data_IF_586188331164
#
_entry.id   IF_586188331164
#
_cell.length_a   1.000
_cell.length_b   1.000
_cell.length_c   1.000
_cell.angle_alpha   90.00
_cell.angle_beta   90.00
_cell.angle_gamma   90.00
#
_symmetry.space_group_name_H-M   'P 1'
#
loop_
_entity.id
_entity.type
_entity.pdbx_description
1 polymer ?
#
# COMPACT_ATOMS: atom_id res chain seq x y z
N UNK A 1 -25.58 6.38 5.09
CA UNK A 1 -24.48 6.40 6.06
C UNK A 1 -23.48 7.71 6.16
N UNK A 2 -22.92 8.13 7.15
CA UNK A 2 -22.14 9.53 6.17
C UNK A 2 -20.40 9.08 5.79
N UNK A 3 -20.41 9.96 4.86
CA UNK A 3 -19.05 8.91 4.33
C UNK A 3 -18.07 9.23 5.14
N UNK A 4 -18.19 10.08 6.28
CA UNK A 4 -17.49 9.56 7.70
C UNK A 4 -17.41 8.60 8.47
N UNK A 5 -18.87 7.95 8.38
CA UNK A 5 -18.95 6.70 9.57
C UNK A 5 -18.48 5.50 8.48
N UNK A 6 -18.21 5.56 6.81
CA UNK A 6 -17.93 4.46 6.17
C UNK A 6 -16.42 4.57 6.42
N UNK A 7 -15.32 5.51 6.32
CA UNK A 7 -14.47 5.56 6.28
C UNK A 7 -14.19 5.05 7.11
N UNK A 8 -14.15 5.69 8.69
CA UNK A 8 -14.14 5.21 9.95
C UNK A 8 -13.94 3.69 9.88
N UNK A 9 -14.93 3.04 9.43
CA UNK A 9 -15.39 1.46 9.49
C UNK A 9 -14.36 0.84 8.66
N UNK A 10 -14.10 1.25 7.04
CA UNK A 10 -13.23 0.73 6.90
C UNK A 10 -11.58 0.91 6.93
N UNK A 11 -11.26 2.01 7.78
CA UNK A 11 -10.19 2.26 8.45
C UNK A 11 -9.72 1.38 9.69
N UNK A 12 -11.08 0.98 10.37
CA UNK A 12 -10.92 0.21 11.65
C UNK A 12 -10.87 -1.09 11.23
N UNK A 13 -11.28 -1.57 10.34
CA UNK A 13 -10.97 -2.88 9.49
C UNK A 13 -9.67 -3.54 9.21
N UNK A 14 -9.29 -2.54 8.27
CA UNK A 14 -8.26 -2.58 7.71
C UNK A 14 -6.98 -2.42 8.47
N UNK A 15 -7.24 -2.22 9.80
CA UNK A 15 -5.85 -1.92 10.78
C UNK A 15 -5.91 -2.88 11.94
N UNK A 16 -7.50 -3.37 11.71
CA UNK A 16 -7.63 -4.70 12.70
C UNK A 16 -6.73 -6.34 12.27
N UNK A 17 -6.97 -5.97 10.90
CA UNK A 17 -6.43 -7.37 9.47
C UNK A 17 -5.44 -6.89 9.76
N UNK A 18 -4.47 -5.68 9.65
CA UNK A 18 -2.82 -5.51 9.88
C UNK A 18 -2.57 -6.14 11.10
N UNK A 19 -2.86 -5.85 11.95
CA UNK A 19 -2.67 -6.09 13.14
C UNK A 19 -2.74 -7.71 13.34
N UNK A 20 -3.60 -8.62 12.88
CA UNK A 20 -4.03 -10.13 12.94
C UNK A 20 -3.21 -10.79 12.29
N UNK A 21 -2.70 -9.87 11.05
CA UNK A 21 -1.31 -10.45 10.07
C UNK A 21 -0.26 -10.40 10.43
N UNK A 22 -0.07 -9.54 10.96
CA UNK A 22 1.51 -9.11 11.67
C UNK A 22 1.99 -8.51 10.48
N UNK A 23 1.11 -7.65 9.27
CA UNK A 23 2.26 -7.09 8.29
C UNK A 23 2.56 -5.92 8.99
N UNK A 24 2.24 -5.42 10.08
CA UNK A 24 2.99 -4.02 10.66
C UNK A 24 4.45 -4.08 10.81
N UNK A 25 5.20 -5.64 11.05
CA UNK A 25 6.46 -6.09 10.77
C UNK A 25 7.19 -5.93 9.37
N UNK A 26 8.12 -4.91 9.02
CA UNK A 26 8.49 -5.67 7.45
C UNK A 26 9.23 -6.42 7.61
N UNK A 27 9.86 -7.11 8.54
CA UNK A 27 10.23 -8.69 8.57
C UNK A 27 9.58 -10.08 8.20
N UNK A 28 7.69 -9.33 7.93
CA UNK A 28 6.97 -10.39 7.18
C UNK A 28 7.17 -10.20 5.55
N UNK A 29 7.46 -8.78 5.06
CA UNK A 29 7.46 -8.98 3.83
C UNK A 29 8.96 -8.93 3.20
N UNK A 30 10.04 -8.81 4.00
CA UNK A 30 11.26 -9.42 3.78
C UNK A 30 11.57 -10.81 3.57
N UNK A 31 10.38 -11.12 4.81
CA UNK A 31 10.45 -13.09 4.32
C UNK A 31 9.70 -13.60 3.18
N UNK A 32 8.87 -12.78 2.93
CA UNK A 32 8.14 -12.63 1.08
C UNK A 32 9.29 -12.96 0.39
N UNK A 33 9.81 -11.92 0.46
CA UNK A 33 10.98 -11.54 -0.62
C UNK A 33 11.86 -12.58 -0.98
N UNK A 34 12.04 -13.08 0.62
CA UNK A 34 13.49 -14.22 0.22
C UNK A 34 13.03 -15.06 0.24
N UNK A 35 13.09 -15.61 -0.89
CA UNK A 35 12.81 -16.44 -1.82
C UNK A 35 13.83 -17.98 -2.08
N UNK A 36 14.69 -17.20 -1.48
CA UNK A 36 15.96 -18.46 -1.25
C UNK A 36 16.29 -18.74 0.02
N UNK A 37 15.63 -18.04 1.17
CA UNK A 37 15.79 -18.45 2.70
C UNK A 37 14.62 -19.10 3.18
N UNK A 38 14.06 -18.79 4.19
CA UNK A 38 13.21 -18.76 5.25
C UNK A 38 11.84 -18.40 4.60
N UNK A 39 11.21 -18.72 3.44
CA UNK A 39 9.96 -18.28 2.77
C UNK A 39 8.57 -18.07 3.33
N UNK A 40 8.07 -16.96 3.30
CA UNK A 40 6.72 -17.08 4.13
C UNK A 40 5.82 -16.38 3.03
N UNK A 41 4.90 -17.35 2.73
CA UNK A 41 3.73 -16.63 1.67
C UNK A 41 2.72 -16.61 2.34
N UNK A 42 2.57 -15.89 3.09
CA UNK A 42 1.67 -15.44 4.21
C UNK A 42 1.12 -14.16 3.30
N UNK A 43 1.81 -13.11 3.10
CA UNK A 43 2.06 -12.10 2.39
C UNK A 43 0.97 -12.42 1.39
N UNK A 44 0.99 -13.41 0.40
CA UNK A 44 0.60 -13.91 -0.78
C UNK A 44 -1.23 -14.12 -0.62
N UNK A 45 -1.05 -14.78 0.20
CA UNK A 45 -2.48 -15.11 1.01
C UNK A 45 -3.30 -13.86 1.52
N UNK A 46 -3.04 -13.05 2.10
CA UNK A 46 -3.32 -11.37 2.62
C UNK A 46 -3.79 -10.63 0.90
N UNK A 47 -2.65 -10.70 0.09
CA UNK A 47 -2.71 -9.96 -1.02
C UNK A 47 -4.23 -10.73 -1.97
N UNK A 48 -3.73 -11.79 -1.93
CA UNK A 48 -5.06 -12.97 -2.56
C UNK A 48 -6.43 -12.51 -1.97
N UNK A 49 -6.57 -12.87 -0.60
CA UNK A 49 -7.50 -12.62 0.04
C UNK A 49 -8.24 -11.19 -0.34
N UNK A 50 -7.68 -9.82 -0.20
CA UNK A 50 -8.00 -8.72 -0.57
C UNK A 50 -8.23 -8.67 -1.95
N UNK A 51 -7.94 -9.21 -2.99
CA UNK A 51 -8.31 -8.96 -4.39
C UNK A 51 -9.99 -9.69 -4.46
N UNK A 52 -9.46 -10.87 -3.94
CA UNK A 52 -10.90 -11.38 -3.60
C UNK A 52 -11.62 -10.83 -3.54
N UNK A 53 -12.39 -10.67 -2.03
CA UNK A 53 -13.25 -9.62 -1.47
C UNK A 53 -13.15 -8.37 -2.30
N UNK A 54 -12.10 -7.74 -2.95
CA UNK A 54 -12.62 -6.24 -3.61
C UNK A 54 -13.22 -7.20 -4.85
N UNK A 55 -12.51 -8.04 -5.81
CA UNK A 55 -13.64 -8.50 -6.81
C UNK A 55 -14.71 -8.83 -6.58
N UNK A 56 -14.67 -9.54 -5.63
CA UNK A 56 -16.71 -10.02 -4.88
C UNK A 56 -17.23 -8.32 -4.84
N UNK A 57 -16.38 -7.77 -3.96
CA UNK A 57 -17.31 -5.98 -4.07
C UNK A 57 -18.06 -5.38 -4.93
N UNK A 58 -16.86 -5.58 -5.83
CA UNK A 58 -17.48 -4.55 -7.34
C UNK A 58 -18.34 -5.53 -8.32
N UNK A 59 -18.26 -7.45 -8.06
CA UNK A 59 -19.43 -7.95 -8.90
C UNK A 59 -20.73 -7.38 -8.13
N UNK A 60 -20.73 -7.89 -6.87
CA UNK A 60 -21.93 -7.44 -5.80
C UNK A 60 -22.63 -6.32 -6.31
N UNK A 61 -21.91 -5.31 -6.56
CA UNK A 61 -22.10 -3.50 -5.76
C UNK A 61 -22.76 -3.00 -7.52
N UNK A 62 -22.28 -4.02 -8.20
CA UNK A 62 -22.57 -3.11 -10.06
C UNK A 62 -21.60 -1.59 -9.77
N UNK A 63 -20.59 -1.40 -9.23
CA UNK A 63 -20.29 -0.06 -9.13
C UNK A 63 -20.25 0.60 -10.43
N UNK A 64 -20.83 1.32 -11.21
CA UNK A 64 -20.50 2.38 -12.32
C UNK A 64 -18.93 2.77 -12.09
N UNK A 65 -18.14 2.20 -12.33
CA UNK A 65 -16.84 2.85 -12.23
C UNK A 65 -16.93 3.42 -13.45
N UNK A 66 -17.24 4.89 -13.33
CA UNK A 66 -16.31 5.63 -14.40
C UNK A 66 -14.99 5.28 -14.77
N UNK A 67 -15.13 4.66 -15.98
CA UNK A 67 -14.00 3.69 -16.84
C UNK A 67 -12.82 5.26 -16.55
N UNK A 68 -12.31 5.29 -15.47
CA UNK A 68 -10.77 6.41 -15.29
C UNK A 68 -9.48 4.94 -15.85
N UNK A 69 -10.11 5.13 -17.19
CA UNK A 69 -9.11 4.38 -18.46
C UNK A 69 -8.34 5.23 -18.81
N UNK A 70 -7.31 5.71 -17.90
CA UNK A 70 -6.38 6.06 -18.85
C UNK A 70 -5.36 4.32 -19.47
N UNK A 71 -5.62 4.26 -20.76
CA UNK A 71 -5.31 2.73 -21.22
C UNK A 71 -3.62 3.41 -21.45
N UNK A 72 -3.43 4.21 -21.60
CA UNK A 72 -2.10 4.64 -21.96
C UNK A 72 -1.04 4.07 -21.07
N UNK A 73 -0.10 3.30 -21.33
CA UNK A 73 1.23 3.33 -20.10
C UNK A 73 2.45 3.81 -20.90
N UNK A 74 2.70 4.89 -19.97
CA UNK A 74 3.34 6.11 -20.64
C UNK A 74 4.90 5.53 -19.56
N UNK A 75 5.90 6.50 -19.45
CA UNK A 75 6.80 6.54 -19.38
C UNK A 75 7.13 7.05 -17.56
N UNK A 76 6.26 8.01 -17.01
CA UNK A 76 5.85 8.24 -15.89
C UNK A 76 5.42 6.91 -14.98
N UNK A 77 4.69 6.33 -15.68
CA UNK A 77 3.67 5.31 -14.67
C UNK A 77 4.98 4.44 -14.97
N UNK A 78 5.85 3.59 -15.66
CA UNK A 78 6.45 2.69 -15.46
C UNK A 78 7.82 3.09 -14.77
N UNK A 79 8.21 4.28 -14.76
CA UNK A 79 9.34 4.44 -13.83
C UNK A 79 9.02 4.96 -12.57
N UNK A 80 7.71 5.48 -12.39
CA UNK A 80 7.09 5.58 -10.80
C UNK A 80 6.74 3.91 -10.32
N UNK A 81 6.42 3.22 -10.88
CA UNK A 81 6.56 1.24 -10.36
C UNK A 81 7.95 1.04 -10.47
N UNK A 82 8.24 1.03 -10.96
CA UNK A 82 9.94 0.66 -10.99
C UNK A 82 10.52 1.55 -9.47
N UNK A 83 9.97 2.50 -9.31
CA UNK A 83 11.13 3.34 -8.29
C UNK A 83 10.63 3.20 -7.16
N UNK A 84 9.17 2.73 -7.13
CA UNK A 84 8.29 2.08 -5.98
C UNK A 84 8.75 0.72 -5.52
N UNK A 85 8.72 -0.07 -6.25
CA UNK A 85 8.99 -1.56 -6.34
C UNK A 85 10.56 -1.70 -5.53
N UNK A 86 11.15 -0.77 -6.26
CA UNK A 86 12.67 -0.84 -5.53
C UNK A 86 12.94 -0.16 -4.12
N UNK A 87 12.34 0.65 -4.40
CA UNK A 87 11.74 0.91 -2.36
C UNK A 87 11.13 0.26 -1.64
N UNK A 88 9.95 -0.50 -1.82
CA UNK A 88 9.56 -1.43 -1.29
C UNK A 88 10.10 -2.64 -0.86
N UNK A 89 10.96 -3.23 -2.01
CA UNK A 89 11.98 -4.50 -1.75
C UNK A 89 13.31 -4.27 -0.67
N UNK A 90 13.78 -3.19 -0.67
CA UNK A 90 14.08 -2.70 -0.01
C UNK A 90 14.06 -2.34 1.45
N UNK A 91 13.37 -1.33 1.74
CA UNK A 91 12.56 -0.79 3.02
C UNK A 91 11.69 -2.32 3.60
N UNK A 92 11.06 -2.66 2.86
CA UNK A 92 9.74 -4.17 3.18
C UNK A 92 8.82 -3.42 4.21
N UNK A 93 8.52 -2.14 3.79
CA UNK A 93 7.47 -1.59 4.26
C UNK A 93 6.33 -1.40 3.62
N UNK A 94 5.19 -1.54 3.28
CA UNK A 94 4.03 -1.43 2.50
C UNK A 94 3.69 0.18 3.33
N UNK A 95 2.88 1.27 2.17
CA UNK A 95 2.56 2.22 3.00
C UNK A 95 1.68 2.51 4.34
N UNK A 96 0.77 1.47 3.53
CA UNK A 96 -0.39 1.59 4.93
C UNK A 96 -0.14 1.05 6.47
N UNK A 97 0.86 -0.26 6.21
CA UNK A 97 1.30 -0.66 7.59
C UNK A 97 2.51 0.08 8.21
N UNK A 98 2.73 0.73 7.61
CA UNK A 98 4.06 1.55 8.13
C UNK A 98 3.09 3.01 8.52
N UNK A 99 1.91 3.46 8.14
CA UNK A 99 1.29 4.32 9.14
C UNK A 99 1.08 3.71 10.62
N UNK A 100 0.43 2.53 10.30
CA UNK A 100 -0.22 2.28 11.70
C UNK A 100 1.30 1.53 12.49
N UNK A 101 2.72 1.17 12.28
CA UNK A 101 3.80 0.58 12.41
C UNK A 101 4.02 2.59 13.25
N UNK A 102 3.32 3.52 12.93
CA UNK A 102 3.77 4.98 13.81
C UNK A 102 3.24 4.74 15.02
N UNK A 103 2.95 4.21 15.34
CA UNK A 103 2.26 4.19 16.85
C UNK A 103 2.81 3.43 18.14
N UNK A 104 3.96 2.82 17.18
CA UNK A 104 5.21 2.19 17.94
C UNK A 104 6.54 3.23 17.97
N UNK A 105 6.13 4.09 17.38
CA UNK A 105 7.52 5.16 17.24
C UNK A 105 8.74 4.69 17.16
N UNK A 106 9.15 3.85 16.47
CA UNK A 106 10.04 2.95 15.86
C UNK A 106 10.77 4.28 15.15
N UNK A 107 12.16 4.53 15.12
CA UNK A 107 13.03 5.03 14.43
C UNK A 107 12.81 5.11 12.54
N UNK A 108 12.84 3.52 12.37
CA UNK A 108 12.60 3.00 11.16
C UNK A 108 11.33 3.66 10.17
N UNK A 109 9.71 3.66 11.43
CA UNK A 109 8.31 3.79 10.58
C UNK A 109 8.20 4.92 10.55
N UNK A 110 9.01 5.89 11.12
CA UNK A 110 9.17 7.34 10.84
C UNK A 110 9.98 8.00 10.26
N UNK A 111 10.69 7.29 9.84
CA UNK A 111 11.98 7.75 8.66
C UNK A 111 11.31 6.93 7.25
N UNK A 112 10.72 5.88 7.17
CA UNK A 112 9.90 5.62 6.35
C UNK A 112 8.92 6.35 5.47
N UNK A 113 7.68 7.09 6.83
CA UNK A 113 6.96 8.24 6.61
C UNK A 113 7.24 8.87 6.32
N UNK A 114 8.31 9.70 6.70
CA UNK A 114 8.78 10.89 6.27
C UNK A 114 9.29 11.33 4.90
N UNK A 115 10.03 10.27 4.89
CA UNK A 115 10.39 9.84 3.35
C UNK A 115 9.57 9.05 2.13
N UNK A 116 7.88 8.67 2.67
CA UNK A 116 7.14 8.87 1.90
C UNK A 116 6.28 10.12 1.60
N UNK A 117 6.09 11.03 2.59
CA UNK A 117 5.57 12.42 2.39
C UNK A 117 6.59 13.53 1.86
N UNK A 118 7.58 13.25 1.72
CA UNK A 118 8.70 13.67 1.16
C UNK A 118 9.18 13.85 0.07
N UNK A 119 8.83 12.71 -1.00
CA UNK A 119 8.48 11.78 -2.24
C UNK A 119 7.54 12.52 -2.64
N UNK A 120 6.18 12.21 -2.00
CA UNK A 120 5.20 13.27 -2.70
C UNK A 120 4.79 14.27 -2.70
N UNK A 121 5.72 15.26 -1.71
CA UNK A 121 5.32 16.46 -2.05
C UNK A 121 6.71 17.10 -2.79
N UNK A 122 7.73 16.17 -3.27
CA UNK A 122 8.40 16.30 -4.32
C UNK A 122 7.92 16.63 -5.42
N UNK A 123 6.97 15.33 -5.76
CA UNK A 123 6.78 14.76 -6.80
C UNK A 123 5.72 16.01 -7.24
N UNK A 124 4.41 16.52 -6.42
CA UNK A 124 4.12 17.19 -6.59
C UNK A 124 4.69 18.76 -7.02
N UNK A 125 5.44 19.07 -6.44
CA UNK A 125 6.48 20.21 -6.69
C UNK A 125 6.56 19.78 -8.31
N UNK A 126 7.59 19.59 -8.56
CA UNK A 126 8.23 18.90 -10.14
C UNK A 126 6.88 19.08 -11.10
N UNK A 127 5.70 18.33 -10.82
CA UNK A 127 4.65 18.13 -11.55
C UNK A 127 3.68 19.67 -11.62
N UNK A 128 3.53 20.64 -10.13
CA UNK A 128 2.95 21.79 -11.00
C UNK A 128 3.83 22.68 -11.19
N UNK A 129 5.10 22.26 -11.79
CA UNK A 129 6.25 23.43 -11.92
C UNK A 129 6.32 23.30 -14.18
N UNK A 130 5.89 21.83 -14.26
CA UNK A 130 5.44 21.75 -15.84
C UNK A 130 4.18 22.22 -16.02
N UNK A 131 3.51 22.92 -15.56
CA UNK A 131 1.87 23.47 -16.03
C UNK A 131 2.03 24.92 -16.54
#
# INVERSE_FOLDING_TARGET
MSALASALGAGFLFGIGLWVSGMANPRKVLGFLDIAGDWDASLMLVMGGAVAVTLAGFRLYKAKLEPYSRKDIDLPLVAGSALFGIGWGIAGYCPGPAVTALTTLSTESVVFVAAMVGGGLLHRLMAGAGR
#
